data_IF_484788241735
#
_entry.id   IF_484788241735
#
_cell.length_a   1.000
_cell.length_b   1.000
_cell.length_c   1.000
_cell.angle_alpha   90.00
_cell.angle_beta   90.00
_cell.angle_gamma   90.00
#
_symmetry.space_group_name_H-M   'P 1'
#
loop_
_entity.id
_entity.type
_entity.pdbx_description
1 polymer ?
#
# COMPACT_ATOMS: atom_id res chain seq x y z
N UNK A 1 -46.52 -21.36 53.09
CA UNK A 1 -46.57 -22.43 54.55
C UNK A 1 -45.82 -23.09 53.90
N UNK A 2 -44.32 -23.02 54.96
CA UNK A 2 -43.37 -23.91 55.53
C UNK A 2 -42.03 -23.94 54.93
N UNK A 3 -41.14 -23.24 55.03
CA UNK A 3 -40.31 -23.95 55.91
C UNK A 3 -39.31 -24.83 55.42
N UNK A 4 -38.01 -24.95 55.50
CA UNK A 4 -36.88 -24.37 55.95
C UNK A 4 -35.81 -25.11 56.13
N UNK A 5 -34.47 -24.34 56.18
CA UNK A 5 -33.61 -25.41 56.75
C UNK A 5 -32.10 -25.26 55.89
N UNK A 6 -31.10 -25.01 56.10
CA UNK A 6 -29.63 -25.17 55.92
C UNK A 6 -29.40 -26.24 55.86
N UNK A 7 -28.45 -27.12 55.71
CA UNK A 7 -27.06 -27.59 56.38
C UNK A 7 -25.66 -27.52 55.61
N UNK A 8 -24.41 -27.32 56.25
CA UNK A 8 -23.54 -27.23 55.74
C UNK A 8 -22.72 -27.96 54.38
N UNK A 9 -21.77 -27.81 53.50
CA UNK A 9 -20.65 -28.41 53.20
C UNK A 9 -19.73 -27.69 52.09
N UNK A 10 -18.89 -27.74 52.19
CA UNK A 10 -17.75 -27.10 51.55
C UNK A 10 -17.00 -28.36 50.58
N UNK A 11 -16.96 -27.84 49.57
CA UNK A 11 -15.30 -27.96 48.56
C UNK A 11 -15.28 -27.59 47.09
N UNK A 12 -13.93 -26.67 47.44
CA UNK A 12 -13.71 -26.14 45.55
C UNK A 12 -13.44 -27.16 44.91
N UNK A 13 -13.63 -26.67 43.56
CA UNK A 13 -13.33 -27.07 42.56
C UNK A 13 -13.41 -26.07 41.10
N UNK A 14 -12.17 -25.57 40.80
CA UNK A 14 -12.14 -24.53 40.22
C UNK A 14 -12.07 -24.89 38.66
N UNK A 15 -13.49 -24.13 37.86
CA UNK A 15 -13.95 -24.18 36.41
C UNK A 15 -12.79 -23.14 35.75
N UNK A 16 -11.85 -23.52 35.59
CA UNK A 16 -11.13 -22.26 35.16
C UNK A 16 -12.05 -22.18 33.98
N UNK A 17 -13.04 -21.40 33.41
CA UNK A 17 -13.61 -20.97 32.07
C UNK A 17 -12.05 -20.60 31.22
N UNK A 18 -11.58 -21.57 30.17
CA UNK A 18 -11.00 -21.05 29.18
C UNK A 18 -11.91 -20.10 28.08
N UNK A 19 -11.55 -18.37 28.37
CA UNK A 19 -12.22 -17.55 27.59
C UNK A 19 -11.52 -17.19 25.69
N UNK A 20 -11.91 -17.47 24.94
CA UNK A 20 -11.24 -17.46 23.57
C UNK A 20 -10.09 -16.14 23.55
N UNK A 21 -9.81 -15.50 24.05
CA UNK A 21 -8.88 -14.12 24.44
C UNK A 21 -7.40 -14.46 23.25
N UNK A 22 -7.03 -15.92 23.61
CA UNK A 22 -5.50 -16.16 23.40
C UNK A 22 -4.83 -15.63 22.06
N UNK A 23 -5.95 -15.74 21.04
CA UNK A 23 -5.36 -15.69 19.46
C UNK A 23 -5.42 -14.32 19.54
N UNK A 24 -5.35 -13.13 20.18
CA UNK A 24 -5.01 -11.98 19.50
C UNK A 24 -4.16 -11.26 20.96
N UNK A 25 -3.57 -12.26 22.07
CA UNK A 25 -2.78 -11.26 22.22
C UNK A 25 -1.61 -10.67 22.03
N UNK A 26 -0.49 -11.77 21.66
CA UNK A 26 0.35 -11.69 20.64
C UNK A 26 0.17 -10.53 19.98
N UNK A 27 -0.49 -10.17 19.21
CA UNK A 27 -1.04 -8.75 18.32
C UNK A 27 -1.40 -7.45 19.02
N UNK A 28 -1.80 -7.73 20.28
CA UNK A 28 -1.97 -6.67 21.16
C UNK A 28 -0.85 -6.25 21.90
N UNK A 29 0.10 -7.16 22.43
CA UNK A 29 1.07 -7.05 22.90
C UNK A 29 2.85 -6.43 21.65
N UNK A 30 2.35 -6.40 20.81
CA UNK A 30 3.48 -6.22 19.31
C UNK A 30 2.92 -4.60 19.40
N UNK A 31 1.78 -4.27 19.40
CA UNK A 31 1.37 -2.87 19.54
C UNK A 31 1.86 -2.37 20.99
N UNK A 32 1.26 -2.53 21.53
CA UNK A 32 1.88 -2.02 23.30
C UNK A 32 3.48 -2.13 23.25
N UNK A 33 4.14 -2.62 22.84
CA UNK A 33 5.99 -2.24 22.85
C UNK A 33 6.38 -1.40 22.04
N UNK A 34 5.35 -1.29 20.88
CA UNK A 34 5.77 -0.06 20.24
C UNK A 34 5.68 1.40 21.10
N UNK A 35 4.57 1.54 21.34
CA UNK A 35 4.05 2.73 22.76
C UNK A 35 5.35 3.28 23.47
N UNK A 36 5.82 2.38 24.23
CA UNK A 36 6.87 2.81 25.25
C UNK A 36 8.29 2.75 24.27
N UNK A 37 8.69 2.67 23.22
CA UNK A 37 9.98 2.99 22.95
C UNK A 37 9.73 4.32 22.09
N UNK A 38 8.69 5.46 21.82
CA UNK A 38 8.39 6.31 21.85
C UNK A 38 8.52 7.55 22.20
N UNK A 39 8.92 7.42 23.76
CA UNK A 39 8.35 8.55 24.82
C UNK A 39 10.00 8.79 25.22
N UNK A 40 10.94 8.85 24.42
CA UNK A 40 12.64 9.17 25.14
C UNK A 40 13.23 9.40 23.97
N UNK A 41 13.63 10.34 23.10
CA UNK A 41 14.42 11.38 22.23
C UNK A 41 14.31 12.76 22.06
N UNK A 42 15.07 13.50 23.02
CA UNK A 42 14.85 14.72 22.55
C UNK A 42 15.75 14.90 20.96
N UNK A 43 14.56 15.27 20.20
CA UNK A 43 14.97 15.87 18.86
C UNK A 43 16.39 16.83 18.68
N UNK A 44 17.54 15.92 18.25
CA UNK A 44 18.39 15.86 17.45
C UNK A 44 18.16 15.30 16.12
N UNK A 45 18.39 16.12 14.78
CA UNK A 45 18.23 15.55 13.59
C UNK A 45 18.91 13.75 13.47
N UNK A 46 18.17 13.04 13.85
CA UNK A 46 18.34 11.05 14.18
C UNK A 46 19.69 11.31 12.57
N UNK A 47 20.65 10.82 12.91
CA UNK A 47 21.79 10.39 12.24
C UNK A 47 21.18 9.40 11.46
N UNK A 48 21.27 9.50 9.84
CA UNK A 48 20.89 8.80 9.17
C UNK A 48 21.20 7.28 9.06
N UNK A 49 20.31 6.17 9.33
CA UNK A 49 21.16 4.51 9.49
C UNK A 49 21.33 4.51 8.36
N UNK A 50 22.78 3.33 8.54
CA UNK A 50 23.66 2.74 6.88
C UNK A 50 22.40 2.25 5.86
N UNK A 51 21.35 1.84 6.67
CA UNK A 51 20.32 0.93 6.14
C UNK A 51 19.69 2.10 5.27
N UNK A 52 19.02 3.05 5.47
CA UNK A 52 18.12 4.36 4.86
C UNK A 52 19.40 4.70 3.72
N UNK A 53 20.30 5.06 4.11
CA UNK A 53 21.41 5.75 3.20
C UNK A 53 21.27 4.81 2.03
N UNK A 54 21.49 3.06 2.42
CA UNK A 54 21.87 2.64 1.33
C UNK A 54 19.92 2.19 0.10
N UNK A 55 19.16 2.42 0.67
CA UNK A 55 17.85 1.60 0.31
C UNK A 55 17.61 2.88 -0.45
N UNK A 56 18.20 4.44 -0.15
CA UNK A 56 17.78 5.79 -1.22
C UNK A 56 18.40 5.54 -2.39
N UNK A 57 19.57 4.75 -1.95
CA UNK A 57 20.78 4.66 -3.47
C UNK A 57 20.39 3.56 -4.14
N UNK A 58 19.90 2.61 -3.63
CA UNK A 58 19.25 1.28 -4.05
C UNK A 58 17.81 1.93 -5.26
N UNK A 59 17.18 2.84 -4.59
CA UNK A 59 16.13 3.35 -4.79
C UNK A 59 16.29 4.15 -6.38
N UNK A 60 17.40 4.67 -6.01
CA UNK A 60 17.84 5.97 -7.20
C UNK A 60 18.26 5.11 -8.22
N UNK A 61 19.18 4.21 -7.68
CA UNK A 61 19.43 3.25 -9.49
C UNK A 61 18.78 2.68 -9.84
N UNK A 62 17.84 2.44 -8.93
CA UNK A 62 17.02 1.17 -9.83
C UNK A 62 15.69 2.60 -10.33
N UNK A 63 15.41 3.64 -10.20
CA UNK A 63 14.73 4.28 -10.75
C UNK A 63 15.61 5.07 -12.19
N UNK A 64 16.66 5.03 -11.81
CA UNK A 64 17.58 5.46 -13.28
C UNK A 64 17.81 4.02 -14.39
N UNK A 65 17.89 3.43 -13.83
CA UNK A 65 17.38 2.17 -15.19
C UNK A 65 16.18 1.69 -15.38
N UNK A 66 15.63 1.56 -14.43
CA UNK A 66 14.04 0.82 -14.41
C UNK A 66 13.39 2.11 -15.69
N UNK A 67 13.16 3.46 -15.28
CA UNK A 67 12.61 4.10 -15.78
C UNK A 67 12.87 4.47 -17.26
N UNK A 68 14.23 4.36 -17.50
CA UNK A 68 14.25 4.82 -19.25
C UNK A 68 14.21 3.00 -19.88
N UNK A 69 14.59 2.20 -19.63
CA UNK A 69 13.97 0.92 -20.23
C UNK A 69 12.86 0.41 -20.42
N UNK A 70 11.77 0.96 -19.23
CA UNK A 70 10.56 0.69 -19.07
C UNK A 70 9.58 1.41 -19.61
N UNK A 71 10.08 3.03 -20.19
CA UNK A 71 9.87 3.66 -20.90
C UNK A 71 10.17 3.30 -22.17
N UNK A 72 10.87 2.66 -22.63
CA UNK A 72 11.74 2.71 -24.10
C UNK A 72 10.62 1.44 -24.60
N UNK A 73 10.19 0.09 -23.72
CA UNK A 73 9.72 -1.15 -23.88
C UNK A 73 8.35 -0.94 -24.32
N UNK A 74 7.10 0.02 -23.31
CA UNK A 74 6.01 -0.09 -22.84
C UNK A 74 5.69 1.24 -23.52
N UNK A 75 6.79 2.19 -24.01
CA UNK A 75 5.89 3.29 -24.34
C UNK A 75 6.07 4.31 -23.07
N UNK A 76 6.24 5.81 -22.89
CA UNK A 76 5.85 6.69 -22.51
C UNK A 76 4.38 6.75 -21.65
N UNK A 77 3.57 6.60 -22.35
CA UNK A 77 2.07 6.86 -21.39
C UNK A 77 2.28 5.44 -20.61
N UNK A 78 3.01 4.41 -20.36
CA UNK A 78 2.95 3.33 -19.21
C UNK A 78 3.48 4.19 -17.55
N UNK A 79 4.18 5.13 -18.19
CA UNK A 79 4.42 6.08 -17.13
C UNK A 79 3.64 6.58 -16.21
N UNK A 80 1.78 6.84 -16.95
CA UNK A 80 0.89 7.03 -15.78
C UNK A 80 0.24 5.75 -15.61
N UNK A 81 0.57 4.38 -15.13
CA UNK A 81 0.30 3.90 -14.59
C UNK A 81 0.21 4.64 -12.91
N UNK A 82 -0.54 4.26 -12.14
CA UNK A 82 -0.51 4.86 -10.62
C UNK A 82 0.98 3.86 -10.29
N UNK A 83 1.28 2.85 -10.34
CA UNK A 83 2.18 2.53 -9.85
C UNK A 83 3.49 2.67 -10.22
N UNK A 84 3.29 2.76 -11.55
CA UNK A 84 5.05 3.40 -12.06
C UNK A 84 5.48 4.53 -11.19
N UNK A 85 4.12 5.55 -11.32
CA UNK A 85 4.11 6.92 -10.56
C UNK A 85 4.95 6.63 -9.21
N UNK A 86 3.79 5.45 -8.71
CA UNK A 86 4.37 5.32 -7.11
C UNK A 86 6.07 5.02 -7.10
N UNK A 87 6.46 4.33 -8.11
CA UNK A 87 8.02 3.84 -7.85
C UNK A 87 8.76 5.40 -7.98
N UNK A 88 8.15 6.43 -9.15
CA UNK A 88 9.26 7.57 -9.00
C UNK A 88 9.07 8.51 -7.43
N UNK A 89 7.81 8.91 -7.24
CA UNK A 89 7.55 9.42 -6.33
C UNK A 89 8.23 8.94 -4.77
N UNK A 90 7.70 7.54 -4.77
CA UNK A 90 8.90 6.94 -3.45
C UNK A 90 10.28 6.92 -3.65
N UNK A 91 10.69 6.72 -4.80
CA UNK A 91 12.52 7.34 -4.72
C UNK A 91 12.32 8.85 -4.45
N UNK A 92 11.63 9.97 -4.64
CA UNK A 92 11.62 10.70 -4.79
C UNK A 92 11.36 11.15 -3.22
N UNK A 93 10.70 10.67 -2.51
CA UNK A 93 10.45 10.64 -0.46
C UNK A 93 11.82 10.21 -0.11
N UNK A 94 12.36 8.98 -0.22
CA UNK A 94 13.29 8.52 0.07
C UNK A 94 14.95 8.86 -0.42
N UNK A 95 14.80 9.48 -1.35
CA UNK A 95 15.84 10.46 -1.25
C UNK A 95 16.02 11.94 -0.74
N UNK A 96 15.03 12.52 -0.33
CA UNK A 96 14.55 13.72 0.42
C UNK A 96 14.25 13.82 1.85
N UNK A 97 14.31 12.19 2.06
CA UNK A 97 13.69 11.70 3.22
C UNK A 97 12.46 12.32 4.08
N UNK A 98 11.95 12.45 2.68
CA UNK A 98 10.03 13.38 3.30
C UNK A 98 9.41 11.96 3.43
N UNK A 99 8.50 11.98 4.71
CA UNK A 99 6.93 11.04 4.96
C UNK A 99 6.40 10.94 4.09
N UNK A 100 5.75 12.50 3.57
CA UNK A 100 4.51 12.83 2.78
C UNK A 100 4.77 12.25 1.49
N UNK A 101 5.60 12.00 0.87
CA UNK A 101 5.27 11.20 -0.62
C UNK A 101 5.79 9.55 -0.19
N UNK A 102 6.32 9.40 0.40
CA UNK A 102 6.24 8.11 0.78
C UNK A 102 5.17 7.62 1.51
N UNK A 103 4.39 8.11 2.45
CA UNK A 103 2.84 8.00 3.37
C UNK A 103 2.19 7.78 1.94
N UNK A 104 2.43 8.88 1.20
CA UNK A 104 0.78 8.83 0.27
C UNK A 104 0.96 7.46 -1.04
N UNK A 105 2.49 6.92 -1.49
CA UNK A 105 2.29 5.79 -1.87
C UNK A 105 1.69 4.92 -1.46
N UNK A 106 2.38 4.86 0.16
CA UNK A 106 1.82 3.62 0.94
C UNK A 106 0.08 3.45 1.11
N UNK A 107 -0.43 4.69 0.76
CA UNK A 107 -1.94 4.49 0.25
C UNK A 107 -2.55 3.61 -0.36
N UNK A 108 -1.68 3.16 -1.30
CA UNK A 108 -2.31 2.76 -2.68
C UNK A 108 -1.32 1.46 -3.06
N UNK A 109 -0.01 1.42 -3.27
CA UNK A 109 1.24 0.27 -3.58
C UNK A 109 0.99 -0.83 -2.60
N UNK A 110 0.78 -1.33 -1.31
CA UNK A 110 0.31 -2.57 -0.71
C UNK A 110 -0.65 -3.59 -1.42
N UNK A 111 -1.48 -2.67 -1.51
CA UNK A 111 -2.88 -3.09 -2.19
C UNK A 111 -2.91 -3.98 -3.51
N UNK A 112 -2.27 -3.03 -4.04
CA UNK A 112 -1.92 -3.39 -5.63
C UNK A 112 -0.87 -4.36 -5.88
N UNK A 113 0.39 -4.28 -4.80
CA UNK A 113 1.28 -4.99 -5.26
C UNK A 113 0.41 -6.55 -4.53
N UNK A 114 -0.06 -6.78 -3.36
CA UNK A 114 -0.96 -7.96 -3.12
C UNK A 114 -1.69 -8.30 -4.26
N UNK A 115 -2.55 -7.70 -4.78
CA UNK A 115 -3.36 -7.59 -5.55
C UNK A 115 -2.97 -8.60 -6.99
N UNK A 116 -1.82 -7.81 -7.76
CA UNK A 116 -0.61 -8.03 -8.62
C UNK A 116 -0.31 -9.59 -7.91
N UNK A 117 0.16 -10.09 -6.98
CA UNK A 117 0.97 -11.09 -6.60
C UNK A 117 0.65 -11.98 -6.21
N UNK A 118 -1.21 -11.90 -5.99
CA UNK A 118 -2.22 -12.61 -5.99
C UNK A 118 -2.72 -13.07 -7.58
N UNK A 119 -2.61 -12.71 -8.78
CA UNK A 119 -2.91 -12.66 -9.82
C UNK A 119 -2.01 -13.72 -10.23
N UNK A 120 -0.58 -13.54 -10.46
CA UNK A 120 0.73 -14.05 -10.65
C UNK A 120 0.63 -15.26 -10.45
N UNK A 121 0.32 -15.03 -8.65
CA UNK A 121 0.62 -16.52 -8.56
C UNK A 121 -0.31 -17.42 -8.79
N UNK A 122 -1.59 -17.43 -8.94
CA UNK A 122 -2.69 -18.08 -9.19
C UNK A 122 -2.68 -18.11 -10.48
N UNK A 123 -2.33 -17.44 -11.87
CA UNK A 123 -1.77 -18.23 -12.90
C UNK A 123 -0.97 -19.48 -13.07
N UNK A 124 0.16 -18.80 -11.99
CA UNK A 124 1.28 -20.24 -11.80
C UNK A 124 0.40 -21.38 -11.67
N UNK A 125 -0.32 -21.06 -10.78
CA UNK A 125 -0.72 -22.45 -10.24
C UNK A 125 -2.11 -23.11 -11.04
N UNK A 126 -2.64 -22.58 -11.87
CA UNK A 126 -4.11 -23.09 -12.20
C UNK A 126 -4.11 -22.66 -13.25
N UNK A 127 -3.33 -21.99 -14.43
CA UNK A 127 -3.29 -21.31 -15.94
C UNK A 127 -3.95 -20.37 -16.18
N UNK A 128 -4.61 -20.00 -15.09
CA UNK A 128 -5.42 -19.00 -15.42
C UNK A 128 -5.53 -17.95 -14.58
N UNK A 129 -5.63 -16.41 -15.08
CA UNK A 129 -6.09 -15.22 -14.36
C UNK A 129 -6.77 -15.12 -13.38
N UNK A 130 -6.67 -14.72 -11.88
CA UNK A 130 -7.95 -14.35 -10.58
C UNK A 130 -8.04 -13.25 -11.25
N UNK A 131 -8.06 -12.15 -11.30
CA UNK A 131 -8.27 -10.96 -11.65
C UNK A 131 -8.13 -10.20 -12.56
N UNK A 132 -6.84 -10.38 -13.22
CA UNK A 132 -6.46 -10.25 -14.38
C UNK A 132 -5.61 -8.93 -14.28
N UNK A 133 -4.84 -8.34 -15.34
CA UNK A 133 -4.33 -7.13 -15.45
C UNK A 133 -2.67 -7.56 -15.36
N UNK A 134 -2.07 -8.96 -15.24
CA UNK A 134 -1.15 -9.35 -15.25
C UNK A 134 -0.73 -10.39 -16.46
N UNK A 135 -1.19 -10.20 -17.32
CA UNK A 135 -0.99 -10.87 -18.81
C UNK A 135 -0.15 -10.56 -19.62
N UNK A 136 0.56 -9.64 -19.50
CA UNK A 136 2.01 -9.18 -20.25
C UNK A 136 2.84 -10.16 -19.12
N UNK A 137 3.13 -10.72 -18.09
CA UNK A 137 3.55 -11.40 -17.59
C UNK A 137 4.28 -12.51 -18.18
N UNK A 138 3.37 -13.22 -19.28
CA UNK A 138 3.38 -14.25 -20.60
C UNK A 138 3.20 -14.00 -21.39
N UNK A 139 3.55 -12.51 -21.81
CA UNK A 139 3.68 -12.73 -23.31
C UNK A 139 5.26 -12.61 -23.68
N UNK A 140 5.33 -13.41 -24.59
CA UNK A 140 6.82 -13.96 -25.38
C UNK A 140 7.08 -12.76 -25.61
N UNK A 141 6.36 -12.02 -26.91
CA UNK A 141 7.07 -10.76 -27.40
C UNK A 141 7.72 -9.94 -26.74
N UNK A 142 8.22 -9.52 -25.38
CA UNK A 142 8.99 -9.28 -24.67
C UNK A 142 9.86 -10.19 -23.72
N UNK A 143 10.88 -9.76 -23.64
CA UNK A 143 12.25 -10.37 -23.09
C UNK A 143 11.65 -10.86 -21.44
N UNK A 144 11.93 -12.04 -21.15
CA UNK A 144 11.46 -12.46 -19.76
C UNK A 144 12.34 -11.36 -18.24
N UNK A 145 13.60 -10.53 -18.73
CA UNK A 145 14.15 -10.02 -17.89
C UNK A 145 13.27 -8.83 -17.43
N UNK A 146 12.65 -8.23 -18.68
CA UNK A 146 11.86 -7.02 -19.04
C UNK A 146 10.53 -6.94 -18.34
N UNK A 147 10.00 -8.34 -18.30
CA UNK A 147 8.65 -8.45 -17.50
C UNK A 147 8.87 -8.73 -16.29
N UNK A 148 10.65 -9.21 -16.15
CA UNK A 148 10.83 -9.24 -14.39
C UNK A 148 10.91 -7.97 -13.82
N UNK A 149 11.23 -6.76 -14.64
CA UNK A 149 10.98 -5.41 -13.52
C UNK A 149 10.04 -5.40 -13.09
N UNK A 150 8.40 -5.65 -13.29
CA UNK A 150 7.57 -5.73 -12.81
C UNK A 150 7.34 -6.00 -11.59
N UNK A 151 8.18 -7.20 -11.19
CA UNK A 151 8.63 -7.55 -9.81
C UNK A 151 8.55 -6.21 -8.63
N UNK A 152 8.69 -5.13 -8.66
CA UNK A 152 8.54 -4.20 -7.95
C UNK A 152 7.73 -3.44 -7.57
N UNK A 153 6.21 -4.36 -8.00
CA UNK A 153 5.08 -4.61 -7.19
C UNK A 153 4.98 -5.42 -6.08
N UNK A 154 6.28 -6.33 -5.93
CA UNK A 154 6.13 -7.03 -4.70
C UNK A 154 7.19 -6.13 -3.69
N UNK A 155 8.44 -5.27 -3.94
CA UNK A 155 9.85 -5.07 -3.69
C UNK A 155 8.91 -3.56 -3.07
N UNK A 156 8.56 -2.69 -3.92
CA UNK A 156 7.76 -1.70 -3.44
C UNK A 156 7.11 -1.44 -2.55
N UNK A 157 6.00 -2.07 -2.10
CA UNK A 157 5.46 -1.97 -1.15
C UNK A 157 6.05 -2.57 0.38
N UNK A 158 7.53 -3.35 0.06
CA UNK A 158 8.15 -3.93 1.33
C UNK A 158 8.96 -2.54 1.61
N UNK A 159 9.78 -2.42 0.28
CA UNK A 159 10.54 -0.73 1.06
C UNK A 159 9.38 0.31 1.28
N UNK A 160 8.11 0.74 1.57
CA UNK A 160 7.79 1.78 1.65
C UNK A 160 7.05 1.59 2.89
N UNK A 161 6.80 0.51 3.21
CA UNK A 161 5.98 0.01 4.78
C UNK A 161 7.17 0.39 5.15
N UNK A 162 8.54 -0.39 5.04
CA UNK A 162 9.68 -0.27 5.89
C UNK A 162 10.27 1.11 6.17
N UNK A 163 10.05 2.22 5.12
CA UNK A 163 10.36 3.69 5.23
C UNK A 163 9.09 4.40 6.14
N UNK A 164 8.13 3.49 6.41
CA UNK A 164 6.76 4.46 7.21
C UNK A 164 7.54 3.92 8.65
N UNK A 165 7.99 3.04 8.88
CA UNK A 165 8.74 2.34 10.33
C UNK A 165 9.76 3.41 10.77
N UNK A 166 10.65 3.74 9.81
CA UNK A 166 11.61 5.05 10.13
C UNK A 166 10.87 6.09 10.05
N UNK A 167 10.48 6.75 9.07
CA UNK A 167 10.16 8.39 8.99
C UNK A 167 8.76 8.49 9.56
N UNK A 168 7.90 7.44 9.86
CA UNK A 168 6.59 7.91 10.59
C UNK A 168 5.79 7.87 9.33
N UNK A 169 4.41 8.01 9.12
CA UNK A 169 3.33 8.05 8.86
C UNK A 169 3.08 9.47 8.56
N UNK A 170 2.79 10.18 8.05
CA UNK A 170 2.58 11.92 7.69
C UNK A 170 1.00 11.44 7.00
N UNK A 171 -0.42 12.23 8.29
CA UNK A 171 -2.18 12.45 7.55
C UNK A 171 -2.35 12.97 6.56
N UNK A 172 -1.12 13.57 6.23
CA UNK A 172 -1.63 14.87 4.68
C UNK A 172 -1.30 13.49 3.13
N UNK A 173 -1.31 12.70 3.91
CA UNK A 173 -0.72 11.65 2.60
C UNK A 173 -2.20 11.42 2.10
N UNK A 174 -3.30 11.26 2.44
CA UNK A 174 -4.78 11.00 2.05
C UNK A 174 -4.96 12.11 1.13
N UNK A 175 -4.91 13.63 1.06
CA UNK A 175 -5.19 14.44 0.40
C UNK A 175 -4.08 14.91 -1.14
N UNK A 176 -3.13 14.01 -0.45
CA UNK A 176 -1.97 14.34 -1.18
C UNK A 176 -2.05 12.95 -2.46
N UNK A 177 -1.91 11.69 -2.10
CA UNK A 177 -2.52 10.65 -3.05
C UNK A 177 -4.00 11.08 -3.73
N UNK A 178 -4.95 11.53 -3.06
CA UNK A 178 -6.08 11.93 -3.73
C UNK A 178 -5.74 12.73 -4.99
N UNK A 179 -4.90 14.05 -4.78
CA UNK A 179 -4.43 14.98 -5.74
C UNK A 179 -3.91 14.18 -6.73
N UNK A 180 -2.36 13.49 -6.76
CA UNK A 180 -1.56 13.14 -7.91
C UNK A 180 -2.65 11.84 -8.53
N UNK A 181 -3.76 10.89 -7.84
CA UNK A 181 -4.46 10.07 -8.48
C UNK A 181 -5.42 11.01 -9.36
N UNK A 182 -5.75 12.07 -8.78
CA UNK A 182 -6.81 13.14 -10.15
C UNK A 182 -6.32 13.33 -11.20
N UNK A 183 -5.16 14.00 -10.73
CA UNK A 183 -4.18 14.41 -11.94
C UNK A 183 -3.64 13.46 -12.87
N UNK A 184 -3.09 11.82 -12.15
CA UNK A 184 -2.99 11.02 -13.35
C UNK A 184 -4.04 11.07 -14.01
N UNK A 185 -5.52 10.62 -13.42
CA UNK A 185 -6.45 10.09 -14.10
C UNK A 185 -7.03 11.39 -15.28
N UNK A 186 -6.98 12.74 -14.78
CA UNK A 186 -6.97 13.59 -15.92
C UNK A 186 -6.27 13.71 -17.11
N UNK A 187 -4.53 13.49 -16.76
CA UNK A 187 -4.16 12.90 -17.71
C UNK A 187 -3.84 11.93 -18.69
N UNK A 188 -4.26 10.55 -18.13
CA UNK A 188 -4.51 9.80 -18.84
C UNK A 188 -6.22 9.73 -19.89
N UNK A 189 -6.92 10.48 -19.37
CA UNK A 189 -7.92 11.31 -20.18
C UNK A 189 -7.37 11.52 -21.60
N UNK A 190 -6.38 11.98 -21.75
CA UNK A 190 -5.46 13.00 -22.90
C UNK A 190 -4.86 12.01 -24.03
N UNK A 191 -4.70 10.46 -23.28
CA UNK A 191 -4.15 9.18 -24.34
C UNK A 191 -5.57 8.43 -25.33
N UNK A 192 -5.56 7.83 -25.94
CA UNK A 192 -6.34 7.09 -26.73
C UNK A 192 -7.19 6.29 -25.96
N UNK A 193 -8.17 6.22 -25.91
CA UNK A 193 -9.29 5.18 -25.00
C UNK A 193 -9.06 3.94 -24.68
N UNK A 194 -8.61 3.09 -26.49
CA UNK A 194 -7.65 1.53 -26.24
C UNK A 194 -7.06 1.37 -24.72
N UNK A 195 -6.41 2.77 -24.73
CA UNK A 195 -5.03 2.18 -23.29
C UNK A 195 -5.88 2.06 -22.02
N UNK A 196 -7.44 2.82 -22.11
CA UNK A 196 -8.18 2.73 -21.05
C UNK A 196 -7.29 3.11 -19.33
N UNK A 197 -6.01 3.90 -19.66
CA UNK A 197 -4.58 3.58 -18.72
C UNK A 197 -5.35 4.29 -17.46
N UNK A 198 -5.02 3.75 -16.27
CA UNK A 198 -6.14 3.70 -15.25
C UNK A 198 -7.39 3.97 -14.77
N UNK A 199 -8.23 3.24 -16.15
CA UNK A 199 -9.31 2.99 -15.78
C UNK A 199 -10.22 4.47 -16.20
N UNK A 200 -9.66 5.45 -16.64
CA UNK A 200 -9.76 6.86 -17.30
C UNK A 200 -11.20 6.62 -17.61
N UNK A 201 -11.31 5.68 -18.93
CA UNK A 201 -12.74 5.52 -19.93
C UNK A 201 -13.54 4.41 -19.99
N UNK A 202 -13.13 3.57 -19.24
CA UNK A 202 -13.91 2.56 -18.30
C UNK A 202 -13.91 2.05 -17.29
N UNK A 203 -14.90 1.61 -16.54
CA UNK A 203 -14.32 1.27 -15.28
C UNK A 203 -13.93 -0.22 -15.32
N UNK A 204 -13.39 -0.75 -14.17
CA UNK A 204 -12.54 -2.46 -14.34
C UNK A 204 -13.20 -3.49 -13.99
N UNK A 205 -14.84 -2.92 -13.96
CA UNK A 205 -15.29 -4.42 -13.25
C UNK A 205 -16.97 -4.26 -14.04
N UNK A 206 -17.59 -3.09 -14.84
CA UNK A 206 -18.67 -3.68 -15.73
C UNK A 206 -18.19 -3.04 -16.63
N UNK A 207 -16.85 -2.42 -17.18
CA UNK A 207 -16.10 -2.02 -18.47
C UNK A 207 -17.63 -0.89 -19.45
N UNK A 208 -17.87 -0.11 -18.20
CA UNK A 208 -18.55 1.23 -18.99
C UNK A 208 -18.07 2.24 -18.41
N UNK A 209 -18.90 3.14 -18.61
CA UNK A 209 -18.34 4.62 -18.53
C UNK A 209 -19.28 5.04 -17.59
N UNK A 210 -19.25 5.76 -17.14
CA UNK A 210 -20.24 6.50 -16.09
C UNK A 210 -19.97 8.04 -16.11
N UNK A 211 -21.24 8.04 -17.20
CA UNK A 211 -21.88 9.42 -17.73
C UNK A 211 -20.66 9.92 -18.30
N UNK A 212 -21.02 11.67 -18.59
CA UNK A 212 -19.23 12.14 -19.16
C UNK A 212 -17.95 11.85 -18.56
N UNK A 213 -16.90 12.28 -19.16
CA UNK A 213 -15.64 12.47 -18.98
C UNK A 213 -15.69 13.06 -17.68
N UNK A 214 -15.75 14.01 -17.22
CA UNK A 214 -15.81 14.17 -15.64
C UNK A 214 -16.24 13.35 -14.59
N UNK A 215 -17.57 12.92 -14.71
CA UNK A 215 -18.45 12.10 -13.55
C UNK A 215 -17.53 10.92 -13.79
N UNK A 216 -16.88 10.58 -14.91
CA UNK A 216 -16.67 9.47 -14.79
C UNK A 216 -15.45 9.22 -14.10
N UNK A 217 -14.32 10.28 -13.73
CA UNK A 217 -13.18 10.55 -13.51
C UNK A 217 -13.52 10.65 -11.75
N UNK A 218 -14.37 11.22 -11.64
CA UNK A 218 -14.79 11.35 -10.10
C UNK A 218 -15.68 10.15 -9.79
N UNK A 219 -16.15 9.28 -10.17
CA UNK A 219 -16.47 7.79 -9.77
C UNK A 219 -15.30 7.04 -9.62
N UNK A 220 -14.07 6.97 -10.62
CA UNK A 220 -12.76 6.44 -10.43
C UNK A 220 -12.42 6.67 -9.07
N UNK A 221 -11.91 8.13 -8.84
CA UNK A 221 -11.06 8.63 -7.75
C UNK A 221 -12.28 8.21 -6.68
N UNK A 222 -13.13 8.25 -6.62
CA UNK A 222 -13.90 8.47 -5.61
C UNK A 222 -13.90 6.51 -4.65
N UNK A 223 -13.40 5.43 -5.66
CA UNK A 223 -13.43 4.04 -5.88
C UNK A 223 -12.45 3.94 -5.46
N UNK A 224 -11.07 4.95 -5.85
CA UNK A 224 -10.14 4.51 -5.23
C UNK A 224 -9.68 4.78 -3.73
N UNK A 225 -10.29 6.00 -3.82
CA UNK A 225 -10.12 6.94 -2.23
C UNK A 225 -10.91 5.77 -1.15
N UNK A 226 -12.10 5.14 -1.66
CA UNK A 226 -13.06 4.21 -0.59
C UNK A 226 -12.60 2.63 -0.35
N UNK A 227 -12.16 2.07 -1.43
CA UNK A 227 -11.49 1.15 -1.50
C UNK A 227 -9.66 0.87 -1.31
N UNK A 228 -9.33 1.82 -1.52
CA UNK A 228 -7.63 1.77 -1.38
C UNK A 228 -7.31 2.88 -0.12
N UNK A 229 -7.39 3.96 -0.47
CA UNK A 229 -6.95 4.83 0.25
C UNK A 229 -7.06 5.39 1.81
N UNK A 230 -8.82 4.92 1.82
CA UNK A 230 -9.12 5.86 3.19
C UNK A 230 -8.88 4.25 4.20
N UNK A 231 -9.00 3.08 3.82
CA UNK A 231 -9.12 2.45 4.41
C UNK A 231 -7.68 2.27 5.28
N UNK A 232 -6.66 2.16 4.07
CA UNK A 232 -4.99 2.13 4.45
C UNK A 232 -4.50 3.35 5.17
N UNK A 233 -5.50 4.36 4.87
CA UNK A 233 -4.70 5.40 6.03
C UNK A 233 -5.49 5.33 7.32
N UNK A 234 -6.76 4.90 7.75
CA UNK A 234 -6.89 4.11 8.84
C UNK A 234 -6.22 3.13 9.60
N UNK A 235 -5.43 2.51 8.70
CA UNK A 235 -4.84 1.67 9.20
C UNK A 235 -3.26 2.06 9.86
N UNK A 236 -3.45 2.96 8.88
CA UNK A 236 -1.36 2.87 8.83
C UNK A 236 -1.69 4.34 10.32
N UNK A 237 -2.59 5.51 10.54
CA UNK A 237 -2.93 5.94 11.42
C UNK A 237 -2.56 5.46 13.35
N UNK A 238 -2.64 3.68 13.16
CA UNK A 238 -2.86 3.32 14.08
C UNK A 238 -1.68 2.09 14.33
N UNK A 239 -1.20 1.98 12.90
CA UNK A 239 0.25 0.72 13.46
C UNK A 239 1.41 1.87 12.58
N UNK A 240 1.81 2.83 12.62
CA UNK A 240 2.96 3.63 12.28
C UNK A 240 2.92 4.72 12.97
N UNK A 241 4.19 5.25 13.60
CA UNK A 241 4.21 6.83 14.09
C UNK A 241 4.23 7.51 13.40
N UNK A 242 3.56 8.46 13.89
CA UNK A 242 3.20 9.63 13.15
C UNK A 242 4.54 10.45 12.63
N UNK A 243 4.49 11.18 11.71
CA UNK A 243 5.86 11.57 11.49
C UNK A 243 5.96 12.89 11.89
N UNK A 244 7.11 13.30 12.52
CA UNK A 244 7.26 14.37 13.14
C UNK A 244 6.99 15.37 12.53
N UNK A 245 6.54 16.98 12.46
CA UNK A 245 6.31 18.28 11.95
C UNK A 245 7.79 18.60 11.86
N UNK A 246 8.21 18.89 10.52
CA UNK A 246 9.48 19.69 10.50
C UNK A 246 8.94 21.00 10.54
N UNK A 247 9.22 21.93 12.18
CA UNK A 247 9.04 23.46 11.65
C UNK A 247 10.09 24.28 10.76
#
# INVERSE_FOLDING_TARGET
MFLGLCVHGELCSGHQRNSPSSILEPVLRFGANWHSMGRHGRIGMRKETKSFAIARWVALVWVLVWFPLYTWSWGWQNMLHLCDVSVVVACLGLWFRNSLPVSSQALLTPLVGVLWSLDVSWRIVTGRHFIGGTEYMWDTHYALWLRLLSCFHIGLPIVLLWALLVLGYDRRALPLQTAITGAVLVFSRFLPPEFNMNYAFQDPLLHRAWGPAPSHLVVILAGCIAIFFWPMHLVFLRAFPLAQKSE
#
